data_IF_716116233914
#
_entry.id   IF_716116233914
#
_cell.length_a   1.000
_cell.length_b   1.000
_cell.length_c   1.000
_cell.angle_alpha   90.00
_cell.angle_beta   90.00
_cell.angle_gamma   90.00
#
_symmetry.space_group_name_H-M   'P 1'
#
loop_
_entity.id
_entity.type
_entity.pdbx_description
1 polymer ?
#
# COMPACT_ATOMS: atom_id res chain seq x y z
N UNK A 1 -5.17 13.78 -12.83
CA UNK A 1 -3.60 14.14 -12.44
C UNK A 1 -3.57 12.75 -11.55
N UNK A 2 -2.85 11.65 -11.15
CA UNK A 2 -2.41 10.38 -10.27
C UNK A 2 -2.37 11.18 -8.87
N UNK A 3 -3.28 11.29 -8.12
CA UNK A 3 -3.13 11.66 -7.01
C UNK A 3 -2.14 10.97 -5.46
N UNK A 4 -1.84 9.70 -6.11
CA UNK A 4 -0.58 9.37 -5.44
C UNK A 4 0.37 9.51 -5.71
N UNK A 5 0.91 10.11 -6.80
CA UNK A 5 2.31 10.60 -7.34
C UNK A 5 2.37 12.09 -6.95
N UNK A 6 0.88 13.18 -7.40
CA UNK A 6 0.96 13.80 -6.36
C UNK A 6 1.51 14.10 -4.97
N UNK A 7 0.89 13.51 -3.90
CA UNK A 7 1.35 12.78 -3.02
C UNK A 7 2.83 12.47 -2.89
N UNK A 8 3.63 11.77 -3.34
CA UNK A 8 4.57 11.03 -3.00
C UNK A 8 5.73 12.21 -4.04
N UNK A 9 5.47 13.33 -4.50
CA UNK A 9 6.39 14.75 -5.55
C UNK A 9 6.47 15.62 -3.97
N UNK A 10 5.09 15.74 -3.42
CA UNK A 10 6.01 16.30 -2.07
C UNK A 10 6.19 15.94 -1.02
N UNK A 11 5.97 14.98 -0.93
CA UNK A 11 6.25 14.00 0.36
C UNK A 11 8.02 13.51 0.39
N UNK A 12 8.56 13.45 -1.11
CA UNK A 12 10.06 13.70 -1.13
C UNK A 12 10.15 14.78 -1.21
N UNK A 13 9.93 16.04 -1.87
CA UNK A 13 10.71 17.44 -1.72
C UNK A 13 9.60 18.49 -2.01
N UNK A 14 9.24 18.69 -0.68
CA UNK A 14 8.01 19.47 -0.22
C UNK A 14 8.42 21.06 -0.90
N UNK A 15 9.72 21.64 -0.70
CA UNK A 15 9.68 22.66 -1.47
C UNK A 15 9.85 22.79 -2.71
N UNK A 16 10.07 21.55 -3.69
CA UNK A 16 10.05 22.01 -5.06
C UNK A 16 10.18 20.34 -5.66
N UNK A 17 8.70 20.00 -5.64
CA UNK A 17 7.97 18.61 -5.87
C UNK A 17 8.24 18.62 -7.49
N UNK A 18 8.29 19.49 -8.24
CA UNK A 18 8.48 19.12 -9.55
C UNK A 18 10.33 18.86 -10.21
N UNK A 19 11.07 18.65 -9.42
CA UNK A 19 12.17 18.29 -9.31
C UNK A 19 12.49 17.08 -8.86
N UNK A 20 11.26 16.23 -8.66
CA UNK A 20 11.70 14.71 -7.94
C UNK A 20 11.74 14.09 -9.25
N UNK A 21 12.90 13.25 -9.03
CA UNK A 21 12.95 12.57 -10.62
C UNK A 21 11.51 11.15 -10.76
N UNK A 22 11.53 10.97 -12.06
CA UNK A 22 10.59 9.64 -12.17
C UNK A 22 10.89 8.44 -11.77
N UNK A 23 12.37 8.01 -11.39
CA UNK A 23 13.08 6.78 -10.29
C UNK A 23 12.73 7.00 -9.36
N UNK A 24 12.66 7.52 -8.46
CA UNK A 24 12.45 8.45 -6.97
C UNK A 24 10.73 7.91 -6.42
N UNK A 25 10.01 8.40 -7.76
CA UNK A 25 8.86 7.98 -7.47
C UNK A 25 8.34 7.00 -7.79
N UNK A 26 9.16 6.55 -8.97
CA UNK A 26 8.56 4.97 -9.38
C UNK A 26 9.20 3.77 -7.81
N UNK A 27 10.11 4.09 -7.74
CA UNK A 27 10.91 3.10 -5.97
C UNK A 27 9.71 3.32 -4.95
N UNK A 28 9.07 4.98 -4.73
CA UNK A 28 8.25 4.80 -3.63
C UNK A 28 6.80 4.44 -3.68
N UNK A 29 6.82 4.22 -5.17
CA UNK A 29 5.19 4.06 -5.66
C UNK A 29 5.13 2.75 -5.75
N UNK A 30 6.27 1.55 -6.15
CA UNK A 30 6.40 0.31 -5.97
C UNK A 30 6.58 0.18 -4.30
N UNK A 31 6.97 0.36 -3.36
CA UNK A 31 7.50 0.36 -1.84
C UNK A 31 5.80 0.48 -1.63
N UNK A 32 5.45 1.87 -1.29
CA UNK A 32 4.23 1.65 -0.75
C UNK A 32 3.16 1.15 -0.89
N UNK A 33 2.85 0.43 -2.08
CA UNK A 33 1.79 -0.41 -3.14
C UNK A 33 2.05 -1.88 -2.79
N UNK A 34 3.49 -1.88 -2.35
CA UNK A 34 3.96 -3.72 -1.79
C UNK A 34 3.74 -3.29 -0.77
N UNK A 35 3.99 -2.78 0.21
CA UNK A 35 3.21 -2.35 1.63
C UNK A 35 1.76 -2.06 1.82
N UNK A 36 0.47 -1.21 1.28
CA UNK A 36 -0.36 -1.85 1.20
C UNK A 36 -1.19 -3.21 1.04
N UNK A 37 -0.50 -4.35 0.51
CA UNK A 37 -0.69 -6.34 0.90
C UNK A 37 -0.58 -6.03 2.76
N UNK A 38 0.89 -5.85 3.08
CA UNK A 38 1.08 -5.85 4.47
C UNK A 38 -0.26 -5.46 5.24
N UNK A 39 -0.25 -4.09 5.06
CA UNK A 39 -1.44 -2.80 5.56
C UNK A 39 -3.01 -4.01 6.03
N UNK A 40 -2.91 -4.60 4.96
CA UNK A 40 -4.35 -5.00 4.20
C UNK A 40 -4.92 -6.20 5.18
N UNK A 41 -3.76 -6.85 5.48
CA UNK A 41 -3.73 -8.47 6.52
C UNK A 41 -3.56 -7.55 7.75
N UNK A 42 -2.70 -6.77 8.02
CA UNK A 42 -2.90 -6.21 9.33
C UNK A 42 -3.99 -5.70 9.96
N UNK A 43 -4.43 -4.73 9.38
CA UNK A 43 -5.64 -4.60 9.68
C UNK A 43 -7.23 -5.48 9.62
N UNK A 44 -6.73 -6.60 8.80
CA UNK A 44 -7.87 -7.61 8.85
C UNK A 44 -7.87 -8.06 10.20
N UNK A 45 -6.68 -8.68 10.46
CA UNK A 45 -6.66 -9.28 11.62
C UNK A 45 -6.42 -8.38 12.91
N UNK A 46 -6.24 -7.53 13.10
CA UNK A 46 -6.58 -6.03 13.98
C UNK A 46 -8.07 -6.48 14.07
N UNK A 47 -9.02 -6.65 13.11
CA UNK A 47 -10.41 -6.25 13.13
C UNK A 47 -11.16 -7.76 13.81
N UNK A 48 -10.74 -8.86 12.83
CA UNK A 48 -10.99 -10.18 13.78
C UNK A 48 -10.79 -10.36 15.02
N UNK A 49 -9.32 -9.82 15.97
CA UNK A 49 -9.47 -9.91 17.19
C UNK A 49 -9.87 -9.06 17.97
N UNK A 50 -10.18 -7.48 17.32
CA UNK A 50 -11.45 -6.56 18.37
C UNK A 50 -13.02 -7.11 17.95
N UNK A 51 -13.19 -7.69 17.41
CA UNK A 51 -14.24 -8.58 17.44
C UNK A 51 -14.86 -8.94 18.35
N UNK A 52 -13.87 -10.08 19.20
CA UNK A 52 -14.18 -10.53 20.67
C UNK A 52 -13.36 -9.43 21.45
N UNK A 53 -12.49 -8.63 21.42
CA UNK A 53 -11.80 -7.86 22.58
C UNK A 53 -12.34 -6.71 22.78
N UNK A 54 -13.22 -5.74 21.39
CA UNK A 54 -12.84 -4.42 21.33
C UNK A 54 -14.79 -4.24 22.44
N UNK A 55 -14.72 -3.00 23.68
CA UNK A 55 -16.21 -2.96 23.77
C UNK A 55 -16.51 -1.52 23.30
N UNK A 56 -16.20 -1.00 21.92
CA UNK A 56 -16.72 -0.06 20.97
C UNK A 56 -17.68 -1.37 19.98
N UNK A 57 -18.93 -0.50 19.84
CA UNK A 57 -19.56 -1.14 18.76
C UNK A 57 -19.48 -1.03 17.42
N UNK A 58 -18.88 -1.56 16.55
CA UNK A 58 -18.47 -1.33 15.12
C UNK A 58 -18.49 -2.91 14.59
N UNK A 59 -18.67 -2.84 13.34
CA UNK A 59 -18.99 -4.07 12.54
C UNK A 59 -17.45 -4.71 12.40
N UNK A 60 -16.61 -5.01 13.20
CA UNK A 60 -15.54 -5.46 12.82
C UNK A 60 -14.85 -7.00 12.66
N UNK A 61 -16.30 -8.03 12.40
CA UNK A 61 -15.92 -8.99 11.62
C UNK A 61 -16.38 -8.41 9.77
N UNK A 62 -17.25 -7.49 9.54
CA UNK A 62 -17.14 -6.97 8.43
C UNK A 62 -15.95 -6.08 7.58
N UNK A 63 -15.61 -5.19 8.78
CA UNK A 63 -14.47 -4.70 8.96
C UNK A 63 -13.25 -5.88 8.09
N UNK A 64 -12.77 -7.06 8.88
CA UNK A 64 -12.01 -7.83 8.81
C UNK A 64 -12.60 -8.19 7.02
N UNK A 65 -13.65 -8.51 6.76
CA UNK A 65 -13.90 -9.38 5.70
C UNK A 65 -13.36 -8.15 4.74
N UNK A 66 -13.88 -6.52 4.51
CA UNK A 66 -13.40 -5.66 3.70
C UNK A 66 -11.98 -5.58 3.39
N UNK A 67 -11.39 -5.60 4.61
CA UNK A 67 -9.34 -5.80 3.96
C UNK A 67 -8.88 -7.03 3.91
N UNK A 68 -9.50 -8.15 4.13
CA UNK A 68 -8.99 -9.22 3.43
C UNK A 68 -9.46 -9.67 2.12
N UNK A 69 -10.81 -9.11 2.01
CA UNK A 69 -11.00 -9.44 0.25
C UNK A 69 -9.86 -7.88 -0.38
N UNK A 70 -9.82 -6.93 -0.15
CA UNK A 70 -8.53 -6.01 -0.72
C UNK A 70 -7.69 -6.25 -0.85
N UNK A 71 -7.33 -7.01 0.18
CA UNK A 71 -5.66 -8.11 0.28
C UNK A 71 -5.65 -8.81 -1.02
N UNK A 72 -6.95 -9.79 -0.91
CA UNK A 72 -6.76 -11.02 -1.81
C UNK A 72 -6.87 -10.10 -3.45
N UNK A 73 -7.61 -8.86 -3.63
CA UNK A 73 -8.15 -8.58 -4.83
C UNK A 73 -6.53 -7.47 -5.23
N UNK A 74 -5.40 -7.53 -4.24
CA UNK A 74 -4.64 -6.37 -4.60
C UNK A 74 -2.90 -7.14 -4.99
N UNK A 75 -3.41 -8.00 -4.30
CA UNK A 75 -1.98 -9.48 -4.47
C UNK A 75 -1.28 -9.89 -5.29
N UNK A 76 -2.03 -10.17 -6.50
CA UNK A 76 -1.25 -10.48 -7.57
C UNK A 76 -0.44 -9.24 -8.10
N UNK A 77 -1.52 -8.36 -8.83
CA UNK A 77 -1.13 -6.89 -9.13
C UNK A 77 0.07 -6.45 -8.11
N UNK A 78 0.61 -6.06 -7.57
CA UNK A 78 1.45 -5.51 -6.17
C UNK A 78 2.91 -6.49 -6.25
N UNK A 79 2.43 -8.18 -6.07
CA UNK A 79 3.54 -9.09 -6.17
C UNK A 79 4.31 -8.76 -7.71
N UNK A 80 3.61 -8.76 -8.83
CA UNK A 80 4.25 -8.70 -10.32
C UNK A 80 4.79 -7.33 -10.23
N UNK A 81 4.00 -6.09 -9.66
CA UNK A 81 4.73 -4.48 -9.81
C UNK A 81 6.23 -4.78 -9.09
N UNK A 82 6.21 -5.65 -7.94
CA UNK A 82 7.65 -5.20 -7.41
C UNK A 82 8.40 -6.44 -7.76
N UNK A 83 7.82 -7.40 -8.42
CA UNK A 83 9.28 -8.43 -9.05
C UNK A 83 9.54 -7.75 -10.15
N UNK A 84 8.43 -7.07 -10.92
CA UNK A 84 9.03 -6.80 -12.07
C UNK A 84 10.18 -5.06 -11.95
N UNK A 85 10.15 -4.63 -10.89
CA UNK A 85 11.02 -3.49 -10.49
C UNK A 85 12.22 -4.10 -9.89
N UNK A 86 12.00 -5.38 -9.24
CA UNK A 86 13.38 -5.58 -8.13
C UNK A 86 14.34 -6.65 -9.58
N UNK A 87 13.27 -7.12 -11.02
CA UNK A 87 14.16 -7.72 -11.89
C UNK A 87 14.89 -6.61 -12.51
N UNK A 88 14.45 -5.81 -12.84
CA UNK A 88 14.64 -4.43 -13.40
C UNK A 88 16.04 -3.83 -12.62
N UNK A 89 16.12 -3.66 -11.85
CA UNK A 89 17.30 -3.10 -10.92
C UNK A 89 18.55 -4.13 -10.92
N UNK A 90 18.57 -5.23 -11.36
CA UNK A 90 19.47 -6.20 -11.13
C UNK A 90 20.43 -6.27 -12.50
N UNK A 91 19.50 -5.27 -13.93
CA UNK A 91 20.10 -5.25 -15.00
C UNK A 91 20.85 -4.26 -15.15
N UNK A 92 20.76 -2.82 -14.11
CA UNK A 92 21.33 -1.54 -14.20
C UNK A 92 22.79 -2.14 -13.35
#
# INVERSE_FOLDING_TARGET
MNEQYHFLRHYLKPERPQEVSEKDLETLYVEANTFSLASHVFWALWGLIQAKMSPIEFDYLGYFFLRYHEYKRQKEKYFLLARSYLSGCKNE
#
